data_IF_880436423865
#
_entry.id   IF_880436423865
#
_cell.length_a   1.000
_cell.length_b   1.000
_cell.length_c   1.000
_cell.angle_alpha   90.00
_cell.angle_beta   90.00
_cell.angle_gamma   90.00
#
_symmetry.space_group_name_H-M   'P 1'
#
loop_
_entity.id
_entity.type
_entity.pdbx_description
1 polymer ?
#
# COMPACT_ATOMS: atom_id res chain seq x y z
N UNK A 1 8.40 32.82 56.08
CA UNK A 1 9.97 32.38 56.63
C UNK A 1 10.38 33.90 56.80
N UNK A 2 11.17 33.99 57.87
CA UNK A 2 12.00 35.18 58.09
C UNK A 2 12.57 35.46 57.77
N UNK A 3 12.26 37.16 56.87
CA UNK A 3 13.23 37.91 56.06
C UNK A 3 14.48 38.24 57.28
N UNK A 4 15.39 37.16 56.63
CA UNK A 4 17.12 37.76 57.00
C UNK A 4 17.69 38.44 56.25
N UNK A 5 17.62 39.69 56.20
CA UNK A 5 18.88 41.04 56.19
C UNK A 5 19.83 40.45 56.18
N UNK A 6 20.92 40.66 55.30
CA UNK A 6 21.81 40.16 55.51
C UNK A 6 22.73 41.37 54.48
N UNK A 7 23.30 42.41 55.49
CA UNK A 7 24.19 43.48 54.61
C UNK A 7 25.73 43.21 54.32
N UNK A 8 25.44 43.01 53.09
CA UNK A 8 27.05 43.13 52.39
C UNK A 8 27.33 44.10 52.26
N UNK A 9 28.93 44.66 53.36
CA UNK A 9 29.51 45.35 52.81
C UNK A 9 31.31 45.07 52.19
N UNK A 10 31.16 45.85 50.59
CA UNK A 10 32.50 45.65 49.42
C UNK A 10 33.09 46.90 49.37
N UNK A 11 34.40 47.28 49.33
CA UNK A 11 35.45 47.85 49.20
C UNK A 11 35.55 48.00 46.95
N UNK A 12 35.09 49.64 46.90
CA UNK A 12 35.22 49.56 45.79
C UNK A 12 36.90 50.08 45.06
N UNK A 13 36.59 49.20 44.01
CA UNK A 13 37.35 48.90 42.92
C UNK A 13 36.60 48.97 41.67
N UNK A 14 37.13 50.24 40.70
CA UNK A 14 36.73 50.94 39.54
C UNK A 14 35.92 49.49 38.65
N UNK A 15 34.88 49.31 38.79
CA UNK A 15 33.76 49.28 37.64
C UNK A 15 32.34 49.64 37.57
N UNK A 16 31.77 50.37 36.57
CA UNK A 16 31.03 50.45 36.43
C UNK A 16 30.27 49.49 34.97
N UNK A 17 29.15 48.43 35.91
CA UNK A 17 28.64 47.12 35.23
C UNK A 17 27.69 47.10 35.89
N UNK A 18 26.42 46.77 35.65
CA UNK A 18 25.24 45.94 36.36
C UNK A 18 26.01 44.50 36.91
N UNK A 19 26.14 44.04 37.96
CA UNK A 19 26.78 43.07 38.17
C UNK A 19 25.70 41.56 38.08
N UNK A 20 25.52 41.10 37.27
CA UNK A 20 24.72 39.79 36.98
C UNK A 20 25.97 38.51 37.87
N UNK A 21 25.11 38.79 39.47
CA UNK A 21 26.07 37.53 40.43
C UNK A 21 25.08 36.24 40.28
N UNK A 22 25.75 35.52 39.10
CA UNK A 22 25.54 34.16 39.72
C UNK A 22 24.67 33.26 39.34
N UNK A 23 24.69 32.40 38.18
CA UNK A 23 22.87 31.44 38.21
C UNK A 23 23.90 30.09 39.69
N UNK A 24 23.54 30.31 40.51
CA UNK A 24 23.57 29.00 41.86
C UNK A 24 22.21 27.93 41.58
N UNK A 25 22.72 26.96 40.80
CA UNK A 25 21.41 25.88 40.74
C UNK A 25 21.98 25.12 42.52
N UNK A 26 20.64 24.98 42.69
CA UNK A 26 20.22 24.81 44.10
C UNK A 26 18.92 23.41 43.86
N UNK A 27 19.53 22.06 43.75
CA UNK A 27 18.32 21.10 44.29
C UNK A 27 18.51 20.75 45.57
N UNK A 28 17.14 21.13 45.79
CA UNK A 28 16.17 20.71 47.22
C UNK A 28 15.40 19.32 46.29
N UNK A 29 15.04 18.76 47.61
CA UNK A 29 13.99 17.51 47.19
C UNK A 29 12.41 17.66 46.68
N UNK A 30 12.35 18.92 46.21
CA UNK A 30 11.11 19.28 45.98
C UNK A 30 11.40 20.10 44.83
N UNK A 31 12.18 19.97 43.52
CA UNK A 31 12.45 20.56 42.19
C UNK A 31 13.55 21.39 42.03
N UNK A 32 14.15 22.13 40.81
CA UNK A 32 15.30 22.95 40.55
C UNK A 32 14.38 24.18 40.74
N UNK A 33 15.20 25.01 41.53
CA UNK A 33 14.69 26.52 42.06
C UNK A 33 16.08 27.22 40.60
N UNK A 34 15.36 27.72 39.69
CA UNK A 34 16.20 28.98 39.32
C UNK A 34 16.07 30.38 40.19
N UNK A 35 17.53 30.64 40.53
CA UNK A 35 17.07 31.92 41.47
C UNK A 35 17.94 33.14 40.63
N UNK A 36 17.31 34.38 40.38
CA UNK A 36 18.23 35.14 39.56
C UNK A 36 17.43 36.51 40.91
N UNK A 37 18.95 37.15 41.57
CA UNK A 37 19.02 37.97 42.28
C UNK A 37 19.33 39.39 41.49
N UNK A 38 18.70 40.25 41.33
CA UNK A 38 18.73 41.44 40.93
C UNK A 38 19.32 42.57 41.57
N UNK A 39 20.71 42.84 41.71
CA UNK A 39 20.60 44.55 42.91
C UNK A 39 20.80 45.44 42.12
N UNK A 40 20.49 46.60 43.02
CA UNK A 40 20.34 48.12 42.64
C UNK A 40 21.42 48.99 43.30
N UNK A 41 22.37 49.52 43.14
CA UNK A 41 23.21 50.59 43.47
C UNK A 41 21.39 51.47 44.00
N UNK A 42 21.79 52.18 45.01
CA UNK A 42 21.01 53.56 45.71
C UNK A 42 22.38 54.52 45.94
N UNK A 43 22.88 55.32 45.63
CA UNK A 43 23.46 56.69 45.52
C UNK A 43 23.30 57.27 47.25
N UNK A 44 24.43 57.29 48.36
CA UNK A 44 23.95 58.00 48.89
C UNK A 44 25.06 59.30 49.04
N UNK A 45 24.95 60.36 49.26
CA UNK A 45 26.12 61.78 49.58
C UNK A 45 26.98 61.24 50.62
N UNK A 46 28.28 60.92 50.10
CA UNK A 46 29.73 61.03 51.08
C UNK A 46 29.59 60.06 51.97
N UNK A 47 30.69 58.84 50.95
CA UNK A 47 31.31 57.82 52.25
C UNK A 47 31.79 56.51 51.42
N UNK A 48 32.92 56.26 51.83
CA UNK A 48 33.76 55.25 51.08
C UNK A 48 33.16 53.85 50.38
N UNK A 49 31.73 53.55 50.90
CA UNK A 49 31.44 52.05 50.50
C UNK A 49 30.04 52.47 49.80
N UNK A 50 29.72 51.37 49.02
CA UNK A 50 28.25 51.38 48.44
C UNK A 50 27.03 50.64 49.06
N UNK A 51 26.21 50.70 49.80
CA UNK A 51 24.90 49.82 49.85
C UNK A 51 24.58 49.26 48.82
N UNK A 52 24.02 48.16 48.34
CA UNK A 52 22.99 47.56 47.68
C UNK A 52 21.87 46.90 48.23
N UNK A 53 20.80 47.45 47.67
CA UNK A 53 19.56 46.80 48.32
C UNK A 53 18.97 46.03 47.21
N UNK A 54 18.40 44.89 47.60
CA UNK A 54 17.52 43.98 46.67
C UNK A 54 16.48 44.36 46.21
N UNK A 55 16.18 44.41 45.05
CA UNK A 55 15.41 44.73 44.18
C UNK A 55 13.95 43.87 44.48
N UNK A 56 14.55 43.08 43.54
CA UNK A 56 13.39 42.04 43.37
C UNK A 56 13.98 40.61 43.53
N UNK A 57 13.29 39.60 44.31
CA UNK A 57 13.60 38.12 43.86
C UNK A 57 12.57 37.33 43.47
N UNK A 58 12.93 36.99 42.22
CA UNK A 58 11.96 36.09 41.27
C UNK A 58 12.60 34.78 41.38
N UNK A 59 11.37 33.91 42.23
CA UNK A 59 11.63 32.96 42.54
C UNK A 59 10.16 32.28 40.74
N UNK A 60 11.03 31.79 39.96
CA UNK A 60 10.05 30.69 39.27
C UNK A 60 10.04 29.60 39.16
N UNK A 61 9.25 29.26 39.94
CA UNK A 61 8.95 28.03 40.48
C UNK A 61 8.19 27.23 39.14
N UNK A 62 8.83 26.64 38.29
CA UNK A 62 8.41 25.71 37.29
C UNK A 62 8.28 24.16 38.07
N UNK A 63 7.08 24.01 38.75
CA UNK A 63 6.94 23.00 39.37
C UNK A 63 6.29 21.90 38.58
N UNK A 64 7.28 21.07 37.62
CA UNK A 64 6.41 20.01 37.56
C UNK A 64 7.06 19.03 39.03
N UNK A 65 5.75 18.85 39.75
CA UNK A 65 5.25 18.10 40.96
C UNK A 65 5.83 16.62 40.53
N UNK A 66 7.22 16.21 40.90
CA UNK A 66 7.93 15.13 41.14
C UNK A 66 7.09 14.13 42.00
N UNK A 67 6.39 13.26 41.89
CA UNK A 67 5.72 12.15 42.83
C UNK A 67 6.94 11.98 43.70
N UNK A 68 6.11 11.93 45.04
CA UNK A 68 7.02 12.50 46.54
C UNK A 68 7.90 10.88 46.80
N UNK A 69 9.30 10.66 46.20
CA UNK A 69 9.86 9.28 46.38
C UNK A 69 10.70 8.48 47.35
N UNK A 70 10.62 9.12 48.65
CA UNK A 70 11.12 8.39 49.69
C UNK A 70 10.28 7.38 50.33
N UNK A 71 10.97 6.23 49.81
CA UNK A 71 10.28 5.08 51.02
C UNK A 71 11.77 4.75 51.40
N UNK A 72 11.60 4.86 52.95
CA UNK A 72 12.58 4.84 54.37
C UNK A 72 13.31 5.57 54.42
N UNK A 73 13.75 6.75 53.79
CA UNK A 73 14.80 7.17 53.48
C UNK A 73 16.04 6.42 52.18
N UNK A 74 16.07 5.38 52.11
CA UNK A 74 16.70 5.36 50.25
C UNK A 74 16.14 5.53 49.19
N UNK A 75 16.71 5.82 48.47
CA UNK A 75 16.17 6.45 46.84
C UNK A 75 16.11 5.05 46.68
N UNK A 76 14.37 5.14 45.96
CA UNK A 76 14.19 4.20 44.99
C UNK A 76 15.27 3.74 43.94
N UNK A 77 15.63 3.22 43.21
CA UNK A 77 16.25 2.89 41.89
C UNK A 77 15.96 1.74 40.84
N UNK A 78 15.48 2.24 39.47
CA UNK A 78 15.10 1.09 38.70
C UNK A 78 13.96 0.56 38.82
N UNK A 79 12.69 1.71 39.20
CA UNK A 79 11.14 1.35 39.56
C UNK A 79 10.05 2.56 39.14
N UNK A 80 9.02 1.63 38.40
CA UNK A 80 8.16 2.34 38.57
C UNK A 80 7.48 2.91 39.98
N UNK A 81 6.80 4.20 39.74
CA UNK A 81 5.90 5.35 40.69
C UNK A 81 5.06 5.98 39.77
N UNK A 82 3.69 5.23 39.29
CA UNK A 82 2.90 5.68 38.65
C UNK A 82 3.35 5.47 37.55
N UNK A 83 2.70 6.79 36.21
CA UNK A 83 3.55 6.66 35.11
C UNK A 83 4.74 6.93 35.07
N UNK A 84 5.32 6.93 36.37
CA UNK A 84 7.19 7.47 35.69
C UNK A 84 8.09 6.15 36.26
N UNK A 85 9.18 6.28 35.77
CA UNK A 85 10.25 5.53 35.94
C UNK A 85 11.43 5.90 36.35
N UNK A 86 11.83 5.34 37.18
CA UNK A 86 12.92 6.02 38.24
C UNK A 86 14.45 4.95 37.97
N UNK A 87 15.43 6.08 37.78
CA UNK A 87 16.85 5.07 37.47
C UNK A 87 17.51 4.82 37.84
N UNK A 88 18.37 4.43 38.03
CA UNK A 88 19.26 3.55 39.47
C UNK A 88 19.94 5.20 39.74
N UNK A 89 20.23 5.80 39.14
CA UNK A 89 20.68 7.31 39.25
C UNK A 89 19.63 8.36 40.24
N UNK A 90 18.69 7.91 40.48
CA UNK A 90 17.24 8.44 41.36
C UNK A 90 17.13 9.72 40.44
N UNK A 91 16.92 9.48 39.61
CA UNK A 91 16.64 10.74 38.37
C UNK A 91 15.13 10.00 37.33
N UNK A 92 14.59 11.01 37.06
CA UNK A 92 13.34 10.48 36.25
C UNK A 92 13.92 10.18 34.79
N UNK A 93 13.51 8.76 34.39
CA UNK A 93 13.33 8.68 32.69
C UNK A 93 12.72 9.54 32.01
N UNK A 94 13.55 10.74 31.16
CA UNK A 94 12.68 11.45 30.23
C UNK A 94 13.63 11.22 28.68
N UNK A 95 12.37 11.26 27.53
CA UNK A 95 12.62 11.27 26.19
C UNK A 95 13.57 9.85 25.83
N UNK A 96 13.14 8.58 26.37
CA UNK A 96 13.96 7.80 26.50
C UNK A 96 13.00 6.57 26.88
N UNK A 97 13.73 4.90 25.86
CA UNK A 97 12.97 3.74 26.11
C UNK A 97 13.91 3.21 27.72
N UNK A 98 12.86 2.57 27.70
CA UNK A 98 13.23 2.06 29.41
C UNK A 98 12.69 0.05 29.06
N UNK A 99 13.75 -0.57 29.13
CA UNK A 99 13.13 -1.96 29.30
C UNK A 99 13.31 -1.82 30.63
N UNK A 100 11.93 -3.16 30.79
CA UNK A 100 11.75 -3.39 32.37
C UNK A 100 11.11 -4.89 31.80
N UNK A 101 11.45 -5.78 32.57
CA UNK A 101 11.19 -7.26 32.85
C UNK A 101 10.99 -7.66 31.34
N UNK A 102 11.99 -7.30 30.19
CA UNK A 102 11.87 -8.00 28.81
C UNK A 102 10.71 -7.19 27.55
N UNK A 103 10.20 -6.04 28.36
CA UNK A 103 9.22 -5.34 27.73
C UNK A 103 9.62 -3.98 28.19
N UNK A 104 9.39 -3.39 26.32
CA UNK A 104 9.93 -1.72 26.10
C UNK A 104 9.10 -1.03 26.62
N UNK A 105 8.94 0.22 26.98
CA UNK A 105 8.32 1.64 27.08
C UNK A 105 9.06 2.66 26.77
N UNK A 106 8.27 3.69 26.74
CA UNK A 106 8.68 5.09 26.59
C UNK A 106 8.18 5.90 27.01
N UNK A 107 9.46 7.08 28.09
CA UNK A 107 9.03 7.83 28.88
C UNK A 107 9.21 9.08 28.37
N UNK A 108 8.43 9.74 27.85
CA UNK A 108 8.00 11.53 27.62
C UNK A 108 8.94 12.56 27.81
N UNK A 109 8.37 13.65 27.58
CA UNK A 109 9.58 14.91 27.79
C UNK A 109 8.61 15.36 29.18
N UNK A 110 7.36 14.77 29.69
CA UNK A 110 6.55 15.27 31.03
C UNK A 110 6.90 14.00 31.91
N UNK A 111 7.97 12.74 31.79
CA UNK A 111 8.02 12.09 32.44
C UNK A 111 7.25 11.01 32.62
N UNK A 112 5.83 10.98 31.91
CA UNK A 112 5.01 9.82 31.55
C UNK A 112 5.58 8.83 30.71
N UNK A 113 5.15 7.53 30.93
CA UNK A 113 5.26 6.64 29.51
C UNK A 113 4.14 6.93 28.60
N UNK A 114 4.22 6.64 27.12
CA UNK A 114 3.72 6.60 26.33
C UNK A 114 3.09 5.20 26.45
N UNK A 115 1.34 5.77 25.73
CA UNK A 115 0.68 4.51 25.62
C UNK A 115 -0.53 5.22 24.67
N UNK A 116 -0.92 4.47 24.06
CA UNK A 116 -1.96 4.12 22.60
C UNK A 116 -1.49 5.80 21.82
N UNK A 117 -0.20 5.31 21.61
CA UNK A 117 0.41 6.34 20.56
C UNK A 117 1.60 5.94 19.95
N UNK A 118 2.41 6.65 19.06
CA UNK A 118 3.38 6.28 18.68
C UNK A 118 4.37 6.80 18.42
N UNK A 119 5.59 6.25 18.70
CA UNK A 119 6.77 7.02 18.86
C UNK A 119 7.65 7.04 17.84
N UNK A 120 7.79 7.57 16.95
CA UNK A 120 8.67 7.18 15.08
C UNK A 120 7.58 6.24 14.91
N UNK A 121 8.16 4.97 14.49
CA UNK A 121 8.16 3.79 13.99
C UNK A 121 7.53 2.84 15.00
N UNK A 122 7.76 3.40 16.06
CA UNK A 122 6.79 1.89 17.17
C UNK A 122 5.61 2.41 17.90
N UNK A 123 5.07 1.67 18.22
CA UNK A 123 3.68 1.50 18.69
C UNK A 123 3.40 1.25 20.18
N UNK A 124 2.98 2.21 20.70
CA UNK A 124 2.77 1.68 22.73
C UNK A 124 1.61 1.75 22.36
N UNK A 125 1.26 0.24 23.50
CA UNK A 125 0.22 -0.46 23.56
C UNK A 125 -0.87 0.42 24.95
N UNK A 126 -2.16 0.09 25.10
CA UNK A 126 -2.88 0.93 26.56
C UNK A 126 -2.18 0.80 27.70
N UNK A 127 -1.18 -0.41 28.01
CA UNK A 127 -0.83 -0.56 29.27
C UNK A 127 1.21 -0.28 28.54
N UNK A 128 0.97 0.64 27.66
CA UNK A 128 2.38 1.33 27.67
C UNK A 128 3.59 0.64 27.39
N UNK A 129 3.58 -0.96 26.73
CA UNK A 129 4.37 -2.14 26.47
C UNK A 129 4.67 -1.36 24.68
N UNK A 130 5.72 -1.67 24.35
CA UNK A 130 6.04 -1.47 22.99
C UNK A 130 4.98 -3.26 22.43
N UNK A 131 4.47 -2.48 21.12
CA UNK A 131 3.98 -3.34 20.65
C UNK A 131 4.84 -4.47 19.89
N UNK A 132 4.75 -5.53 19.73
CA UNK A 132 5.68 -6.13 18.73
C UNK A 132 4.53 -7.76 18.61
N UNK A 133 5.00 -8.21 16.86
CA UNK A 133 4.30 -9.32 15.88
C UNK A 133 3.02 -8.84 16.52
N UNK A 134 2.31 -7.97 16.26
CA UNK A 134 1.00 -7.97 16.34
C UNK A 134 0.08 -6.77 15.22
N UNK A 135 -1.26 -7.04 15.36
CA UNK A 135 -2.15 -5.98 14.33
C UNK A 135 -2.64 -4.72 15.48
N UNK A 136 -2.82 -3.40 15.10
CA UNK A 136 -3.32 -2.32 15.74
C UNK A 136 -4.01 -1.90 14.54
N UNK A 137 -5.53 -1.50 14.79
CA UNK A 137 -6.41 -1.01 14.36
C UNK A 137 -6.68 0.49 14.90
N UNK A 138 -6.55 1.42 13.79
CA UNK A 138 -6.80 2.75 14.27
C UNK A 138 -7.44 3.36 13.21
N UNK A 139 -8.82 3.70 13.75
CA UNK A 139 -9.67 4.46 12.54
C UNK A 139 -10.14 3.90 11.34
N UNK A 140 -10.38 2.76 12.13
CA UNK A 140 -10.60 1.64 10.60
C UNK A 140 -9.62 1.24 9.59
N UNK A 141 -7.85 1.42 10.58
CA UNK A 141 -7.05 1.30 9.53
C UNK A 141 -6.32 0.28 10.17
N UNK A 142 -5.20 -0.66 9.68
CA UNK A 142 -4.88 -1.80 10.31
C UNK A 142 -3.44 -1.76 10.12
N UNK A 143 -2.57 -1.57 10.80
CA UNK A 143 -1.25 -1.04 10.94
C UNK A 143 -0.44 -2.30 11.24
N UNK A 144 0.69 -3.42 10.74
CA UNK A 144 1.24 -4.30 11.28
C UNK A 144 2.88 -3.72 12.12
N UNK A 145 2.87 -4.42 13.45
CA UNK A 145 3.85 -4.03 14.24
C UNK A 145 4.93 -5.89 14.05
N UNK A 146 6.59 -5.43 13.17
CA UNK A 146 7.05 -6.09 13.28
C UNK A 146 7.56 -7.29 14.48
N UNK A 147 8.09 -7.72 14.76
CA UNK A 147 8.54 -8.49 15.94
C UNK A 147 9.87 -7.85 16.96
N UNK A 148 10.63 -6.94 15.63
CA UNK A 148 11.14 -5.87 16.99
C UNK A 148 10.64 -4.60 16.85
N UNK A 149 9.60 -4.55 16.90
CA UNK A 149 8.81 -3.40 17.11
C UNK A 149 8.25 -2.63 16.72
N UNK A 150 8.97 -2.88 14.81
CA UNK A 150 8.61 -1.54 14.56
C UNK A 150 7.84 -1.37 13.11
N UNK A 151 6.94 -0.55 12.52
CA UNK A 151 6.06 -0.78 11.77
C UNK A 151 6.38 -1.47 10.71
N UNK A 152 5.89 -2.38 9.99
CA UNK A 152 5.71 -2.89 8.70
C UNK A 152 5.52 -1.91 7.65
N UNK A 153 6.92 -2.27 6.07
CA UNK A 153 6.07 -1.06 5.19
C UNK A 153 6.98 -1.58 4.37
N UNK A 154 6.54 -1.70 3.20
CA UNK A 154 6.41 -2.30 1.69
C UNK A 154 7.03 -4.00 2.21
N UNK A 155 6.19 -4.40 2.25
CA UNK A 155 6.64 -5.74 2.87
C UNK A 155 5.96 -7.13 2.81
N UNK A 156 5.78 -7.98 2.36
CA UNK A 156 4.64 -9.18 2.96
C UNK A 156 5.11 -9.12 4.37
N UNK A 157 4.10 -9.57 4.93
CA UNK A 157 3.91 -10.17 6.46
C UNK A 157 3.20 -11.82 6.59
N UNK A 158 4.05 -11.97 7.35
CA UNK A 158 2.83 -13.63 7.95
C UNK A 158 2.45 -13.49 8.86
N UNK A 159 0.84 -13.51 9.22
CA UNK A 159 0.02 -13.88 10.67
C UNK A 159 -0.59 -14.66 10.66
N UNK A 160 -0.87 -15.50 11.47
CA UNK A 160 -1.65 -16.64 11.52
C UNK A 160 -1.81 -17.84 10.73
N UNK A 161 -0.52 -18.17 9.56
CA UNK A 161 -0.73 -18.98 8.47
C UNK A 161 -0.75 -17.99 7.31
N UNK A 162 -1.60 -16.63 7.58
CA UNK A 162 -1.96 -16.04 6.12
C UNK A 162 -0.65 -14.95 5.56
N UNK A 163 -0.82 -14.45 4.92
CA UNK A 163 0.40 -13.22 4.13
C UNK A 163 -0.66 -12.46 4.11
N UNK A 164 -0.06 -11.40 4.53
CA UNK A 164 -0.64 -9.82 4.05
C UNK A 164 0.28 -9.05 3.13
N UNK A 165 0.08 -8.26 2.17
CA UNK A 165 1.07 -7.06 1.84
C UNK A 165 0.88 -5.79 2.76
N UNK A 166 2.27 -5.09 3.16
CA UNK A 166 1.59 -4.00 4.23
C UNK A 166 2.60 -3.08 2.97
N UNK A 167 1.60 -1.77 2.68
CA UNK A 167 2.06 -0.89 1.41
C UNK A 167 3.49 0.21 2.32
N UNK A 168 3.36 1.19 1.42
CA UNK A 168 4.64 2.19 2.53
C UNK A 168 3.96 3.32 2.92
N UNK A 169 3.13 3.07 3.16
CA UNK A 169 1.62 3.94 4.48
C UNK A 169 1.88 2.99 5.88
N UNK A 170 2.17 1.71 5.85
CA UNK A 170 2.23 0.82 7.00
C UNK A 170 1.41 -0.08 6.99
N UNK A 171 0.00 0.45 6.37
CA UNK A 171 -1.00 -0.26 5.97
C UNK A 171 -1.30 -1.50 5.50
N UNK A 172 -2.09 -2.49 5.57
CA UNK A 172 -2.32 -3.73 4.48
C UNK A 172 -3.10 -3.00 3.36
N UNK A 173 -2.74 -4.31 2.22
CA UNK A 173 -3.68 -3.94 1.11
C UNK A 173 -4.75 -5.03 1.19
N UNK A 174 -5.89 -5.06 0.02
CA UNK A 174 -7.26 -5.50 0.08
C UNK A 174 -7.78 -5.22 -0.90
N UNK A 175 -8.46 -6.73 -1.73
CA UNK A 175 -9.56 -6.63 -2.85
C UNK A 175 -8.51 -6.54 -3.95
N UNK A 176 -7.61 -5.77 -4.21
CA UNK A 176 -6.65 -6.06 -5.36
C UNK A 176 -5.21 -7.01 -5.55
N UNK A 177 -4.50 -6.77 -6.59
CA UNK A 177 -3.68 -7.35 -7.28
C UNK A 177 -2.18 -6.95 -6.94
N UNK A 178 -1.13 -7.39 -6.13
CA UNK A 178 0.13 -7.03 -5.72
C UNK A 178 0.82 -8.02 -6.76
N UNK A 179 1.06 -7.84 -7.88
CA UNK A 179 1.91 -8.35 -8.68
C UNK A 179 0.57 -9.69 -8.92
N UNK A 180 2.01 -10.61 -9.19
CA UNK A 180 1.35 -12.17 -9.80
C UNK A 180 0.26 -12.31 -8.55
N UNK A 181 -0.15 -11.95 -7.38
CA UNK A 181 -0.82 -12.10 -6.16
C UNK A 181 -1.81 -11.42 -6.10
N UNK A 182 -3.01 -12.18 -5.61
CA UNK A 182 -4.68 -11.40 -5.25
C UNK A 182 -4.35 -11.29 -3.69
N UNK A 183 -4.87 -10.12 -2.78
CA UNK A 183 -4.82 -10.09 -1.90
C UNK A 183 -6.77 -9.64 -1.83
N UNK A 184 -7.46 -10.46 -1.27
CA UNK A 184 -8.64 -10.90 -0.55
C UNK A 184 -9.43 -9.79 -0.17
N UNK A 185 -10.46 -9.91 0.35
CA UNK A 185 -11.55 -8.69 0.84
C UNK A 185 -10.94 -8.46 2.75
N UNK A 186 -10.39 -9.17 2.77
CA UNK A 186 -9.51 -9.91 4.50
C UNK A 186 -8.16 -8.96 4.66
N UNK A 187 -7.74 -8.93 3.03
CA UNK A 187 -6.12 -8.78 2.87
C UNK A 187 -5.38 -10.05 2.73
N UNK A 188 -5.54 -11.00 3.23
CA UNK A 188 -5.00 -12.23 3.33
C UNK A 188 -4.51 -12.66 1.71
N UNK A 189 -3.58 -13.08 1.27
CA UNK A 189 -3.21 -13.59 -0.03
C UNK A 189 -4.34 -15.19 -0.04
N UNK A 190 -4.84 -14.71 -1.29
CA UNK A 190 -5.40 -15.99 -2.07
C UNK A 190 -4.76 -17.25 -1.68
N UNK A 191 -5.50 -18.24 -2.14
CA UNK A 191 -4.42 -18.95 -2.45
C UNK A 191 -5.76 -20.55 -2.60
N UNK A 192 -5.04 -21.52 -3.80
CA UNK A 192 -6.31 -22.56 -4.36
C UNK A 192 -7.85 -22.03 -4.71
N UNK A 193 -8.08 -20.72 -5.14
CA UNK A 193 -9.34 -20.36 -5.35
C UNK A 193 -9.68 -19.56 -6.60
N UNK A 194 -10.42 -19.49 -7.16
CA UNK A 194 -11.14 -18.91 -8.34
C UNK A 194 -11.74 -17.34 -7.37
N UNK A 195 -11.03 -16.34 -7.97
CA UNK A 195 -10.75 -15.25 -7.54
C UNK A 195 -11.80 -14.22 -8.77
N UNK A 196 -13.09 -13.67 -8.58
CA UNK A 196 -13.40 -12.67 -9.79
C UNK A 196 -12.71 -10.99 -9.65
N UNK A 197 -11.76 -10.44 -10.64
CA UNK A 197 -11.76 -9.54 -10.10
C UNK A 197 -13.19 -8.54 -10.18
N UNK A 198 -12.92 -7.52 -9.50
CA UNK A 198 -14.11 -6.79 -9.31
C UNK A 198 -14.10 -5.40 -10.36
N UNK A 199 -12.93 -5.03 -10.74
CA UNK A 199 -12.56 -4.21 -12.04
C UNK A 199 -12.75 -4.48 -12.97
N UNK A 200 -12.74 -6.28 -13.84
CA UNK A 200 -12.71 -6.09 -14.81
C UNK A 200 -13.67 -7.22 -14.79
N UNK A 201 -14.37 -7.89 -14.11
CA UNK A 201 -15.54 -8.71 -14.17
C UNK A 201 -14.57 -10.01 -14.36
N UNK A 202 -13.72 -10.52 -14.86
CA UNK A 202 -12.92 -11.28 -15.71
C UNK A 202 -12.30 -12.31 -14.22
N UNK A 203 -12.61 -13.73 -14.52
CA UNK A 203 -12.16 -14.81 -13.47
C UNK A 203 -10.45 -15.35 -13.35
N UNK A 204 -9.84 -15.56 -12.16
CA UNK A 204 -8.76 -15.92 -12.30
C UNK A 204 -8.61 -16.55 -11.69
N UNK A 205 -7.69 -18.02 -11.21
CA UNK A 205 -7.35 -18.97 -10.48
C UNK A 205 -6.21 -18.88 -9.63
N UNK A 206 -6.06 -18.69 -8.13
CA UNK A 206 -5.04 -18.67 -7.82
C UNK A 206 -4.50 -20.08 -7.09
N UNK A 207 -3.14 -20.40 -7.73
CA UNK A 207 -2.59 -21.36 -6.79
C UNK A 207 -1.91 -21.59 -5.65
N UNK A 208 -1.65 -22.73 -5.40
CA UNK A 208 -1.38 -23.52 -3.95
C UNK A 208 -0.02 -22.26 -3.80
N UNK A 209 0.65 -21.75 -4.24
CA UNK A 209 2.07 -20.81 -4.55
C UNK A 209 1.40 -19.10 -3.92
N UNK A 210 0.28 -19.07 -4.37
CA UNK A 210 -0.63 -17.59 -4.35
C UNK A 210 -0.28 -17.39 -5.94
N UNK A 211 0.69 -17.28 -6.43
CA UNK A 211 0.63 -16.84 -8.02
C UNK A 211 -0.74 -17.20 -8.72
N UNK A 212 -0.88 -16.30 -10.13
CA UNK A 212 -2.16 -17.02 -10.70
C UNK A 212 -1.31 -17.61 -11.62
N UNK A 213 -2.63 -18.43 -11.54
CA UNK A 213 -2.26 -19.50 -12.67
C UNK A 213 -2.73 -19.38 -14.41
N UNK A 214 -1.84 -19.83 -15.40
CA UNK A 214 -2.11 -19.08 -16.66
C UNK A 214 -1.46 -20.40 -17.25
N UNK A 215 -2.22 -20.50 -19.28
CA UNK A 215 -1.86 -21.23 -19.90
C UNK A 215 -2.02 -22.66 -19.58
N UNK A 216 -3.00 -22.75 -19.00
CA UNK A 216 -3.54 -24.41 -18.03
C UNK A 216 -4.83 -24.56 -18.04
N UNK A 217 -5.16 -25.38 -17.80
CA UNK A 217 -6.80 -25.80 -17.18
C UNK A 217 -6.71 -26.05 -16.03
N UNK A 218 -7.95 -25.24 -15.18
CA UNK A 218 -8.65 -25.84 -13.91
C UNK A 218 -9.79 -26.07 -14.41
N UNK A 219 -10.33 -26.78 -13.29
CA UNK A 219 -11.55 -27.53 -13.25
C UNK A 219 -12.43 -27.82 -14.35
N UNK A 220 -11.56 -27.70 -15.71
CA UNK A 220 -12.50 -27.52 -16.96
C UNK A 220 -12.08 -26.54 -18.12
N UNK A 221 -12.18 -25.11 -17.15
CA UNK A 221 -11.75 -23.76 -17.97
C UNK A 221 -10.30 -23.64 -18.15
N UNK A 222 -10.27 -23.50 -19.58
CA UNK A 222 -8.85 -23.11 -20.19
C UNK A 222 -8.84 -21.73 -19.69
N UNK A 223 -7.31 -21.34 -19.28
CA UNK A 223 -6.65 -20.18 -18.71
C UNK A 223 -5.83 -19.45 -20.08
N UNK A 224 -5.95 -18.17 -20.24
CA UNK A 224 -5.38 -17.81 -21.54
C UNK A 224 -3.52 -17.46 -20.62
N UNK A 225 -2.97 -16.72 -21.36
CA UNK A 225 -1.64 -16.11 -21.04
C UNK A 225 -1.58 -15.08 -19.63
N UNK A 226 -2.68 -14.19 -19.97
CA UNK A 226 -2.72 -13.05 -18.74
C UNK A 226 -3.50 -13.96 -17.52
N UNK A 227 -3.80 -14.92 -17.98
CA UNK A 227 -4.54 -15.75 -16.54
C UNK A 227 -6.07 -16.10 -16.41
N UNK A 228 -6.55 -15.52 -17.62
CA UNK A 228 -8.13 -15.02 -17.30
C UNK A 228 -8.51 -16.56 -17.99
N UNK A 229 -10.13 -16.77 -17.48
CA UNK A 229 -10.54 -17.59 -18.16
C UNK A 229 -11.02 -17.54 -19.88
N UNK A 230 -10.69 -17.96 -21.11
CA UNK A 230 -11.03 -17.73 -22.45
C UNK A 230 -11.80 -19.02 -22.77
N UNK A 231 -13.53 -18.94 -23.66
CA UNK A 231 -13.69 -19.55 -24.37
C UNK A 231 -13.52 -20.98 -24.98
N UNK A 232 -13.99 -21.87 -25.05
CA UNK A 232 -14.20 -23.07 -25.67
C UNK A 232 -13.56 -22.85 -27.51
N UNK A 233 -12.05 -22.93 -27.43
CA UNK A 233 -11.56 -23.09 -28.45
C UNK A 233 -11.98 -24.73 -29.14
N UNK A 234 -12.03 -26.15 -28.37
CA UNK A 234 -12.17 -27.16 -28.95
C UNK A 234 -12.89 -27.28 -30.36
N UNK A 235 -14.42 -26.44 -29.99
CA UNK A 235 -15.40 -26.23 -30.91
C UNK A 235 -15.13 -25.59 -32.47
N UNK A 236 -13.54 -24.78 -32.39
CA UNK A 236 -12.94 -24.17 -33.97
C UNK A 236 -11.82 -25.64 -34.36
N UNK A 237 -11.17 -26.02 -33.68
CA UNK A 237 -10.25 -26.73 -33.44
C UNK A 237 -10.94 -28.62 -34.36
N UNK A 238 -12.15 -28.83 -34.61
CA UNK A 238 -12.93 -30.45 -34.96
C UNK A 238 -13.40 -29.41 -35.89
N UNK A 239 -13.17 -27.97 -36.29
CA UNK A 239 -13.68 -27.77 -37.92
C UNK A 239 -12.26 -27.48 -38.44
N UNK A 240 -11.12 -28.01 -38.38
CA UNK A 240 -10.10 -27.75 -39.00
C UNK A 240 -10.14 -28.88 -40.40
N UNK A 241 -9.76 -28.35 -41.62
CA UNK A 241 -9.67 -29.08 -43.10
C UNK A 241 -11.30 -29.15 -43.36
N UNK A 242 -12.28 -28.61 -42.88
CA UNK A 242 -13.56 -28.39 -42.91
C UNK A 242 -14.17 -27.31 -43.80
N UNK A 243 -14.62 -27.55 -44.55
CA UNK A 243 -15.51 -26.16 -45.10
C UNK A 243 -16.69 -26.11 -44.06
N UNK A 244 -16.90 -24.62 -43.14
CA UNK A 244 -18.40 -23.94 -42.16
C UNK A 244 -18.76 -23.25 -43.34
N UNK A 245 -19.75 -23.90 -43.04
CA UNK A 245 -21.38 -23.03 -44.07
C UNK A 245 -20.65 -22.85 -45.18
N UNK A 246 -20.65 -21.63 -46.00
CA UNK A 246 -20.46 -21.10 -47.25
C UNK A 246 -18.94 -20.95 -47.47
N UNK A 247 -18.56 -21.45 -46.88
CA UNK A 247 -16.58 -21.08 -46.97
C UNK A 247 -16.83 -20.07 -46.76
N UNK A 248 -16.62 -19.10 -46.83
CA UNK A 248 -16.54 -17.48 -46.72
C UNK A 248 -15.72 -17.17 -45.36
N UNK A 249 -15.03 -16.22 -44.80
CA UNK A 249 -14.24 -15.43 -43.40
C UNK A 249 -15.29 -15.59 -42.50
N UNK A 250 -16.62 -14.98 -42.51
CA UNK A 250 -17.42 -14.65 -41.93
C UNK A 250 -18.17 -15.94 -41.47
N UNK A 251 -18.49 -16.77 -42.52
CA UNK A 251 -18.99 -17.95 -42.28
C UNK A 251 -18.03 -18.64 -40.50
N UNK A 252 -17.05 -18.98 -40.45
CA UNK A 252 -16.16 -19.61 -39.76
C UNK A 252 -16.62 -18.95 -38.62
N UNK A 253 -16.70 -17.27 -38.63
CA UNK A 253 -16.31 -16.54 -37.62
C UNK A 253 -18.30 -16.50 -37.23
N UNK A 254 -19.13 -16.61 -37.98
CA UNK A 254 -20.47 -17.32 -37.32
C UNK A 254 -20.83 -18.49 -36.64
N UNK A 255 -20.30 -19.05 -37.02
CA UNK A 255 -20.14 -20.37 -36.15
C UNK A 255 -19.66 -20.33 -34.83
N UNK A 256 -18.49 -19.61 -34.96
CA UNK A 256 -18.10 -19.61 -33.60
C UNK A 256 -18.88 -18.68 -32.43
N UNK A 257 -18.98 -17.75 -33.00
CA UNK A 257 -20.13 -16.78 -32.55
C UNK A 257 -21.54 -17.58 -31.66
N UNK A 258 -21.55 -18.27 -32.93
CA UNK A 258 -23.47 -19.12 -32.47
C UNK A 258 -23.05 -19.96 -31.46
N UNK A 259 -21.69 -20.59 -31.22
CA UNK A 259 -21.10 -21.68 -29.80
C UNK A 259 -21.44 -20.78 -28.65
N UNK A 260 -21.09 -19.66 -28.80
CA UNK A 260 -20.66 -18.23 -27.17
C UNK A 260 -22.25 -17.66 -27.35
N UNK A 261 -22.99 -18.08 -28.08
CA UNK A 261 -24.53 -17.94 -28.11
C UNK A 261 -24.45 -15.90 -28.11
N UNK A 262 -24.10 -15.56 -28.98
CA UNK A 262 -23.95 -14.58 -29.64
C UNK A 262 -24.61 -13.79 -30.97
N UNK A 263 -24.87 -12.88 -31.50
CA UNK A 263 -25.23 -12.39 -32.49
C UNK A 263 -25.41 -13.14 -33.66
N UNK A 264 -26.54 -13.59 -34.23
CA UNK A 264 -26.90 -14.14 -35.83
C UNK A 264 -25.92 -13.26 -36.54
N UNK A 265 -25.19 -13.59 -37.39
CA UNK A 265 -23.80 -13.49 -38.35
C UNK A 265 -24.57 -13.79 -39.58
N UNK A 266 -24.73 -15.37 -39.32
CA UNK A 266 -25.03 -16.04 -40.92
C UNK A 266 -26.48 -15.19 -41.26
N UNK A 267 -26.80 -14.87 -42.32
CA UNK A 267 -28.14 -13.96 -43.42
C UNK A 267 -28.85 -12.55 -42.38
N UNK A 268 -27.77 -12.34 -41.47
CA UNK A 268 -27.82 -10.55 -41.36
C UNK A 268 -27.94 -9.74 -42.41
N UNK A 269 -27.90 -9.82 -43.33
CA UNK A 269 -27.42 -9.14 -44.56
C UNK A 269 -25.82 -8.29 -44.13
N UNK A 270 -25.57 -8.17 -43.48
CA UNK A 270 -23.57 -7.77 -43.27
C UNK A 270 -22.72 -8.94 -43.78
N UNK A 271 -22.22 -8.53 -44.97
CA UNK A 271 -21.10 -9.24 -45.74
C UNK A 271 -19.60 -8.67 -45.63
N UNK A 272 -19.26 -7.77 -44.91
CA UNK A 272 -17.56 -7.31 -44.62
C UNK A 272 -17.26 -7.17 -43.41
N UNK A 273 -15.89 -8.07 -43.57
CA UNK A 273 -15.60 -9.12 -42.70
C UNK A 273 -15.04 -7.77 -41.70
N UNK A 274 -14.26 -6.83 -42.31
CA UNK A 274 -13.69 -5.81 -41.47
C UNK A 274 -14.53 -4.94 -40.58
N UNK A 275 -16.42 -4.90 -40.34
CA UNK A 275 -17.08 -4.13 -39.88
C UNK A 275 -17.81 -5.07 -39.09
N UNK A 276 -17.16 -6.17 -38.56
CA UNK A 276 -18.12 -7.15 -37.84
C UNK A 276 -18.67 -6.51 -36.47
N UNK A 277 -17.54 -5.98 -35.92
CA UNK A 277 -17.03 -5.31 -34.72
C UNK A 277 -18.08 -4.11 -34.56
N UNK A 278 -18.60 -3.72 -35.44
CA UNK A 278 -19.68 -2.36 -35.35
C UNK A 278 -21.01 -2.90 -35.83
N UNK A 279 -21.17 -4.14 -36.71
CA UNK A 279 -22.64 -4.03 -37.46
C UNK A 279 -23.43 -4.77 -36.74
N UNK A 280 -23.07 -5.27 -35.06
CA UNK A 280 -23.82 -5.97 -34.28
C UNK A 280 -24.00 -5.32 -32.92
N UNK A 281 -25.10 -5.16 -32.14
CA UNK A 281 -25.36 -4.85 -30.69
C UNK A 281 -24.62 -6.12 -29.89
N UNK A 282 -22.97 -6.50 -29.88
CA UNK A 282 -21.95 -7.17 -29.11
C UNK A 282 -22.95 -7.09 -27.51
N UNK A 283 -22.55 -5.80 -27.34
CA UNK A 283 -22.83 -5.83 -25.48
C UNK A 283 -24.53 -6.42 -25.17
N UNK A 284 -24.94 -6.63 -25.59
CA UNK A 284 -26.29 -7.47 -25.04
C UNK A 284 -26.44 -8.63 -25.31
N UNK A 285 -25.00 -9.32 -26.05
CA UNK A 285 -25.16 -10.32 -25.89
C UNK A 285 -23.64 -10.89 -24.77
N UNK A 286 -23.07 -10.00 -23.96
CA UNK A 286 -22.04 -9.77 -23.24
C UNK A 286 -20.61 -10.19 -24.15
N UNK A 287 -20.44 -9.70 -24.89
CA UNK A 287 -19.45 -9.47 -25.39
C UNK A 287 -19.05 -7.62 -25.82
N UNK A 288 -17.39 -7.18 -25.58
CA UNK A 288 -16.73 -6.29 -25.46
C UNK A 288 -16.08 -6.06 -27.15
N UNK A 289 -16.09 -4.77 -27.39
CA UNK A 289 -15.55 -4.48 -28.51
C UNK A 289 -14.22 -3.74 -28.40
N UNK A 290 -13.71 -4.01 -29.21
CA UNK A 290 -11.42 -3.36 -29.12
C UNK A 290 -11.64 -2.15 -30.34
N UNK A 291 -11.11 -1.27 -30.12
CA UNK A 291 -11.20 -0.86 -31.52
C UNK A 291 -9.59 -0.63 -32.21
N UNK A 292 -8.94 -0.66 -33.07
CA UNK A 292 -7.40 -0.77 -32.90
C UNK A 292 -6.62 -1.15 -31.94
N UNK A 293 -6.39 -2.49 -31.93
CA UNK A 293 -5.99 -2.85 -30.36
C UNK A 293 -4.67 -2.96 -30.47
N UNK A 294 -4.17 -2.68 -29.84
CA UNK A 294 -2.58 -3.20 -29.49
C UNK A 294 -2.24 -4.38 -29.33
N UNK A 295 -1.25 -5.36 -29.32
CA UNK A 295 -0.63 -6.52 -29.54
C UNK A 295 -1.39 -7.25 -27.92
N UNK A 296 -0.65 -6.44 -27.18
CA UNK A 296 -1.21 -6.69 -25.80
C UNK A 296 -2.58 -6.95 -24.98
N UNK A 297 -3.42 -6.10 -25.95
CA UNK A 297 -4.78 -6.69 -25.84
C UNK A 297 -4.84 -7.91 -26.72
N UNK A 298 -5.04 -7.99 -27.49
CA UNK A 298 -5.31 -9.73 -28.05
C UNK A 298 -4.99 -11.00 -26.98
N UNK A 299 -6.15 -11.35 -26.96
CA UNK A 299 -6.54 -12.85 -26.52
C UNK A 299 -6.41 -13.67 -27.03
N UNK A 300 -6.72 -15.07 -26.66
CA UNK A 300 -7.14 -16.54 -27.31
C UNK A 300 -8.88 -16.28 -26.88
N UNK A 301 -9.95 -16.51 -27.71
CA UNK A 301 -10.90 -16.61 -28.13
C UNK A 301 -11.37 -14.95 -28.84
N UNK A 302 -10.50 -14.11 -28.89
CA UNK A 302 -11.11 -12.90 -29.32
C UNK A 302 -11.51 -13.22 -31.27
N UNK A 303 -12.05 -12.76 -31.59
CA UNK A 303 -12.58 -12.75 -32.99
C UNK A 303 -11.89 -11.61 -33.77
N UNK A 304 -11.32 -11.08 -34.23
CA UNK A 304 -10.20 -10.39 -35.15
C UNK A 304 -10.74 -10.26 -36.37
N UNK A 305 -10.34 -8.75 -36.74
CA UNK A 305 -11.26 -8.25 -37.96
C UNK A 305 -10.26 -7.49 -38.30
N UNK A 306 -9.35 -7.57 -39.93
CA UNK A 306 -8.67 -6.80 -40.56
C UNK A 306 -9.31 -5.88 -41.71
N UNK A 307 -8.70 -5.11 -41.79
CA UNK A 307 -8.64 -3.52 -42.70
C UNK A 307 -9.19 -4.44 -44.58
N UNK A 308 -10.31 -3.91 -45.09
CA UNK A 308 -9.98 -3.94 -46.12
C UNK A 308 -8.73 -3.62 -46.81
N UNK A 309 -8.23 -4.04 -48.39
CA UNK A 309 -7.11 -3.72 -48.74
C UNK A 309 -6.11 -3.93 -48.22
N UNK A 310 -5.55 -4.69 -47.49
CA UNK A 310 -4.26 -4.87 -46.63
C UNK A 310 -3.74 -6.27 -46.97
N UNK A 311 -2.36 -6.23 -46.97
CA UNK A 311 -1.60 -7.29 -47.32
C UNK A 311 -2.37 -9.11 -46.73
N UNK A 312 -3.10 -9.00 -45.76
CA UNK A 312 -3.90 -10.45 -45.17
C UNK A 312 -5.16 -10.08 -45.71
N UNK A 313 -5.61 -9.26 -46.10
CA UNK A 313 -7.46 -8.64 -46.94
C UNK A 313 -7.02 -7.69 -47.76
N UNK A 314 -6.39 -8.46 -49.06
CA UNK A 314 -6.24 -7.66 -49.99
C UNK A 314 -7.84 -7.12 -50.89
N UNK A 315 -8.83 -8.18 -50.97
CA UNK A 315 -9.99 -7.41 -51.06
C UNK A 315 -10.77 -6.21 -50.10
N UNK A 316 -12.22 -5.53 -51.11
CA UNK A 316 -12.90 -5.04 -50.60
C UNK A 316 -13.65 -5.24 -49.21
N UNK A 317 -13.87 -6.36 -48.75
CA UNK A 317 -14.34 -7.13 -47.83
C UNK A 317 -13.82 -6.94 -46.61
N UNK A 318 -12.19 -6.82 -46.39
CA UNK A 318 -11.87 -7.28 -45.54
C UNK A 318 -11.29 -8.89 -45.10
N UNK A 319 -10.90 -8.93 -43.78
CA UNK A 319 -10.84 -11.05 -43.48
C UNK A 319 -10.90 -10.64 -41.91
N UNK A 320 -11.94 -11.56 -41.51
CA UNK A 320 -11.47 -12.01 -40.05
C UNK A 320 -11.02 -13.51 -39.53
N UNK A 321 -11.10 -13.81 -38.40
CA UNK A 321 -10.80 -15.09 -37.87
C UNK A 321 -10.74 -15.24 -36.33
N UNK A 322 -10.35 -15.95 -35.47
CA UNK A 322 -10.18 -16.56 -34.43
C UNK A 322 -8.73 -16.56 -33.83
N UNK A 323 -8.66 -15.69 -32.82
CA UNK A 323 -7.30 -16.14 -32.08
C UNK A 323 -7.43 -17.32 -31.30
N UNK A 324 -5.97 -17.90 -31.64
CA UNK A 324 -5.99 -19.26 -31.03
C UNK A 324 -4.84 -19.15 -29.71
N UNK A 325 -4.43 -18.48 -29.64
CA UNK A 325 -3.05 -17.38 -29.15
C UNK A 325 -1.92 -16.39 -29.96
N UNK A 326 -0.57 -16.12 -29.21
CA UNK A 326 0.09 -15.50 -29.73
C UNK A 326 1.40 -16.29 -28.90
N UNK A 327 3.11 -16.10 -30.28
CA UNK A 327 3.31 -16.45 -30.10
C UNK A 327 4.78 -15.18 -30.32
N UNK A 328 5.78 -14.95 -29.84
CA UNK A 328 7.03 -13.99 -30.52
C UNK A 328 6.81 -12.66 -31.62
N UNK A 329 5.25 -12.03 -31.09
CA UNK A 329 5.11 -11.09 -31.62
C UNK A 329 4.23 -11.49 -33.01
N UNK A 330 3.94 -12.39 -33.23
CA UNK A 330 2.74 -13.45 -34.13
C UNK A 330 1.76 -13.98 -33.13
N UNK A 331 0.63 -13.37 -34.18
CA UNK A 331 -1.05 -14.78 -34.07
C UNK A 331 -0.84 -15.56 -34.19
N UNK A 332 -1.60 -16.50 -33.43
CA UNK A 332 -2.24 -17.96 -33.84
C UNK A 332 -3.44 -17.94 -34.52
N UNK A 333 -4.04 -18.20 -35.18
CA UNK A 333 -5.50 -18.14 -35.60
C UNK A 333 -6.05 -18.84 -36.43
N UNK A 334 -7.43 -19.37 -35.99
CA UNK A 334 -8.46 -19.86 -37.14
C UNK A 334 -8.92 -19.12 -38.15
N UNK A 335 -8.58 -19.82 -39.15
CA UNK A 335 -9.10 -18.67 -40.38
C UNK A 335 -10.16 -19.38 -41.68
N UNK A 336 -10.72 -19.26 -41.94
CA UNK A 336 -11.79 -19.77 -43.43
C UNK A 336 -11.27 -18.89 -44.46
N UNK A 337 -11.44 -19.05 -45.90
CA UNK A 337 -11.00 -18.46 -47.02
C UNK A 337 -9.97 -17.62 -46.96
N UNK A 338 -9.04 -17.96 -46.55
CA UNK A 338 -7.40 -17.71 -46.67
C UNK A 338 -6.65 -18.07 -47.11
N UNK A 339 -5.10 -18.24 -46.97
CA UNK A 339 -4.44 -18.97 -48.15
C UNK A 339 -4.81 -20.40 -48.32
N UNK A 340 -5.24 -21.40 -47.46
CA UNK A 340 -6.08 -22.74 -48.33
C UNK A 340 -7.74 -22.45 -48.77
N UNK A 341 -7.89 -21.19 -49.22
CA UNK A 341 -9.25 -21.25 -49.98
C UNK A 341 -10.31 -21.87 -48.68
N UNK A 342 -11.56 -22.04 -49.28
CA UNK A 342 -12.61 -22.36 -48.55
C UNK A 342 -12.78 -23.60 -47.21
N UNK A 343 -11.40 -23.85 -46.40
CA UNK A 343 -11.37 -24.52 -45.51
C UNK A 343 -11.14 -23.67 -43.84
N UNK A 344 -11.66 -23.67 -43.00
CA UNK A 344 -10.86 -23.93 -41.79
C UNK A 344 -9.71 -24.23 -41.56
N UNK A 345 -8.48 -23.39 -41.15
CA UNK A 345 -7.38 -23.89 -41.03
C UNK A 345 -6.45 -23.06 -40.18
N UNK A 346 -5.39 -23.53 -39.42
CA UNK A 346 -4.42 -23.07 -38.84
C UNK A 346 -3.60 -22.30 -39.33
N UNK A 347 -3.40 -20.50 -38.84
CA UNK A 347 -2.29 -19.70 -39.57
C UNK A 347 -1.44 -19.33 -38.21
N UNK A 348 -0.35 -18.65 -38.58
CA UNK A 348 0.06 -17.69 -37.94
C UNK A 348 1.13 -16.70 -38.86
N UNK A 349 0.30 -15.17 -38.39
CA UNK A 349 0.26 -14.13 -39.02
C UNK A 349 1.11 -13.23 -38.04
N UNK A 350 1.70 -12.07 -38.44
CA UNK A 350 2.76 -11.17 -38.02
C UNK A 350 1.52 -10.48 -37.84
N UNK A 351 1.75 -9.81 -36.52
CA UNK A 351 0.45 -8.43 -35.95
C UNK A 351 1.28 -7.05 -36.67
N UNK A 352 0.67 -7.11 -37.17
CA UNK A 352 0.57 -5.33 -38.11
C UNK A 352 -0.45 -4.37 -37.64
N UNK A 353 -0.55 -3.56 -36.19
CA UNK A 353 -1.54 -3.20 -36.06
C UNK A 353 -2.31 -1.89 -36.50
N UNK A 354 -1.86 -1.19 -37.81
CA UNK A 354 -2.08 -0.59 -38.78
C UNK A 354 -3.37 -1.59 -39.66
N UNK A 355 -3.28 -2.90 -39.74
CA UNK A 355 -4.25 -3.51 -40.47
C UNK A 355 -5.36 -4.26 -39.61
N UNK A 356 -5.24 -3.98 -38.38
CA UNK A 356 -6.06 -4.46 -37.76
C UNK A 356 -7.37 -3.31 -37.50
N UNK A 357 -8.45 -3.73 -37.53
CA UNK A 357 -9.98 -2.41 -37.21
C UNK A 357 -10.19 -3.05 -36.24
N UNK A 358 -10.86 -4.29 -35.77
CA UNK A 358 -11.59 -4.02 -34.03
C UNK A 358 -11.12 -5.61 -33.59
N UNK A 359 -10.85 -6.08 -32.50
CA UNK A 359 -11.13 -7.20 -32.22
C UNK A 359 -12.51 -7.06 -31.51
N UNK A 360 -13.39 -8.43 -31.37
CA UNK A 360 -14.82 -8.84 -30.24
C UNK A 360 -14.20 -9.83 -29.32
N UNK A 361 -14.77 -9.74 -28.28
CA UNK A 361 -14.31 -10.26 -26.95
C UNK A 361 -15.37 -10.82 -26.39
N UNK A 362 -15.76 -11.87 -26.01
CA UNK A 362 -16.63 -12.75 -25.02
C UNK A 362 -16.37 -12.14 -23.58
N UNK A 363 -16.71 -11.43 -22.84
CA UNK A 363 -16.67 -11.47 -21.39
C UNK A 363 -17.08 -12.75 -20.56
N UNK A 364 -16.44 -13.58 -19.58
CA UNK A 364 -16.58 -14.75 -19.40
C UNK A 364 -17.19 -15.04 -17.88
#
# INVERSE_FOLDING_TARGET
MKKVNKDIKYKRTNLKRFITIGLCTVISGAGIIHTTETFAESAPTNGEFATYHLLEKIETIDTIEQPNIADNGQYATAKWVGDYYLKQDGKLALNQWIEDHGNWYYLKSDGKFAHDEWIADYYLNTDGRLASNQWIEMDNTWYYIKEDGRLASNQWVKQDGHWYYINEKGTYEANQWMGDYYLTSTGALALNQWIQDPNTNEWYYIGSDGLIARNTTIDGYQLADDGTIMPDLSVLENKVNQTVYNGQCYGLTAFYVDSLHGPKLMGSGHMRAETIGSDYDWASYGFEVINNPTYDQIKAGDIIQWKANTRLAPGYYGHTGIIRGKSNGQLLTYEQNAGRGQICYKYTRDFIQQDVKSIVRKIM
#
